data_IF_390376061212
#
_entry.id   IF_390376061212
#
_cell.length_a   1.000
_cell.length_b   1.000
_cell.length_c   1.000
_cell.angle_alpha   90.00
_cell.angle_beta   90.00
_cell.angle_gamma   90.00
#
_symmetry.space_group_name_H-M   'P 1'
#
loop_
_entity.id
_entity.type
_entity.pdbx_description
1 polymer ?
#
# COMPACT_ATOMS: atom_id res chain seq x y z
N UNK A 1 -40.06 -8.44 22.93
CA UNK A 1 -39.65 -8.48 21.88
C UNK A 1 -39.97 -9.38 20.18
N UNK A 2 -40.85 -8.51 19.66
CA UNK A 2 -41.35 -9.34 18.14
C UNK A 2 -39.84 -10.00 17.67
N UNK A 3 -40.23 -10.63 16.64
CA UNK A 3 -39.35 -11.27 15.55
C UNK A 3 -39.17 -10.32 14.38
N UNK A 4 -38.33 -9.94 13.68
CA UNK A 4 -38.75 -9.05 12.76
C UNK A 4 -38.02 -9.54 11.57
N UNK A 5 -38.75 -9.58 10.14
CA UNK A 5 -37.92 -9.61 9.25
C UNK A 5 -37.47 -8.64 8.54
N UNK A 6 -36.05 -8.64 8.13
CA UNK A 6 -34.87 -7.45 7.99
C UNK A 6 -34.45 -7.70 6.41
N UNK A 7 -34.72 -7.02 5.58
CA UNK A 7 -33.74 -7.05 4.67
C UNK A 7 -32.68 -5.70 4.79
N UNK A 8 -31.47 -6.44 4.49
CA UNK A 8 -30.32 -5.15 4.40
C UNK A 8 -29.69 -5.31 3.21
N UNK A 9 -29.82 -3.98 2.02
CA UNK A 9 -29.71 -3.63 0.91
C UNK A 9 -28.10 -2.80 0.69
N UNK A 10 -27.23 -3.48 0.64
CA UNK A 10 -25.66 -2.95 0.57
C UNK A 10 -24.54 -3.99 0.46
N UNK A 11 -23.61 -3.39 0.07
CA UNK A 11 -22.33 -4.23 0.07
C UNK A 11 -20.98 -3.82 1.40
N UNK A 12 -21.72 -2.49 2.33
CA UNK A 12 -20.22 -2.60 3.07
C UNK A 12 -20.25 -3.51 4.43
N UNK A 13 -18.81 -3.40 5.01
CA UNK A 13 -18.91 -4.22 6.16
C UNK A 13 -19.75 -3.73 7.44
N UNK A 14 -20.17 -2.68 7.75
CA UNK A 14 -21.10 -2.51 8.55
C UNK A 14 -22.54 -2.99 8.66
N UNK A 15 -23.07 -3.02 7.29
CA UNK A 15 -24.27 -3.59 7.35
C UNK A 15 -24.07 -5.17 7.13
N UNK A 16 -22.77 -5.82 6.79
CA UNK A 16 -22.46 -7.59 7.35
C UNK A 16 -22.51 -7.67 8.48
N UNK A 17 -21.96 -6.97 9.26
CA UNK A 17 -21.95 -6.96 10.75
C UNK A 17 -23.02 -6.88 11.74
N UNK A 18 -24.07 -5.70 11.02
CA UNK A 18 -25.15 -5.33 11.78
C UNK A 18 -26.16 -6.57 11.21
N UNK A 19 -26.06 -7.32 10.33
CA UNK A 19 -26.83 -8.58 9.66
C UNK A 19 -26.48 -9.71 11.15
N UNK A 20 -24.87 -9.87 11.65
CA UNK A 20 -24.75 -11.11 12.82
C UNK A 20 -25.17 -10.53 13.51
N UNK A 21 -25.47 -9.40 13.82
CA UNK A 21 -26.01 -9.17 15.73
C UNK A 21 -27.78 -9.29 15.52
N UNK A 22 -27.92 -8.99 14.19
CA UNK A 22 -29.30 -9.03 14.14
C UNK A 22 -29.83 -10.26 14.53
N UNK A 23 -29.15 -11.30 13.87
CA UNK A 23 -29.48 -12.61 13.93
C UNK A 23 -29.22 -13.43 15.15
N UNK A 24 -28.44 -12.61 16.02
CA UNK A 24 -27.88 -12.62 17.50
C UNK A 24 -29.11 -12.37 18.04
N UNK A 25 -29.84 -11.25 18.14
CA UNK A 25 -31.28 -11.15 18.40
C UNK A 25 -32.50 -11.56 18.26
N UNK A 26 -32.54 -12.46 17.09
CA UNK A 26 -33.28 -13.19 17.08
C UNK A 26 -34.32 -13.08 15.74
N UNK A 27 -34.02 -11.98 15.10
CA UNK A 27 -34.25 -11.50 13.77
C UNK A 27 -34.22 -12.49 13.05
N UNK A 28 -35.02 -12.34 11.59
CA UNK A 28 -34.59 -12.81 10.48
C UNK A 28 -33.96 -11.86 9.53
N UNK A 29 -32.84 -12.28 9.07
CA UNK A 29 -32.00 -11.20 8.67
C UNK A 29 -31.64 -11.86 6.79
N UNK A 30 -31.94 -10.75 5.81
CA UNK A 30 -31.86 -10.90 4.35
C UNK A 30 -31.14 -10.39 4.00
N UNK A 31 -29.79 -10.70 3.50
CA UNK A 31 -28.61 -9.81 3.20
C UNK A 31 -28.54 -9.56 1.28
N UNK A 32 -28.63 -8.31 0.94
CA UNK A 32 -28.95 -8.50 -0.59
C UNK A 32 -27.43 -7.36 -1.03
N UNK A 33 -26.18 -7.87 -1.47
CA UNK A 33 -25.40 -7.55 -1.80
C UNK A 33 -24.86 -7.20 -3.09
N UNK A 34 -26.24 -7.54 -3.89
CA UNK A 34 -25.59 -6.85 -5.57
C UNK A 34 -27.06 -6.58 -6.12
N UNK A 35 -27.24 -5.44 -7.02
CA UNK A 35 -28.31 -5.25 -8.01
C UNK A 35 -29.11 -6.17 -8.25
N UNK A 36 -28.72 -7.61 -8.59
CA UNK A 36 -29.44 -8.67 -9.42
C UNK A 36 -30.13 -9.42 -8.41
N UNK A 37 -29.75 -9.34 -6.53
CA UNK A 37 -30.32 -10.40 -5.80
C UNK A 37 -31.45 -8.88 -5.13
N UNK A 38 -32.38 -8.23 -6.03
CA UNK A 38 -33.15 -7.46 -5.72
C UNK A 38 -34.10 -8.37 -6.71
N UNK A 39 -34.37 -8.43 -7.98
CA UNK A 39 -35.54 -9.42 -8.77
C UNK A 39 -35.34 -10.46 -7.67
N UNK A 40 -35.50 -10.76 -7.16
CA UNK A 40 -35.34 -12.32 -6.49
C UNK A 40 -36.12 -12.05 -5.53
N UNK A 41 -36.24 -10.59 -4.42
CA UNK A 41 -36.81 -10.73 -3.63
C UNK A 41 -38.14 -9.84 -3.44
N UNK A 42 -38.96 -9.96 -2.36
CA UNK A 42 -40.04 -9.21 -2.27
C UNK A 42 -39.88 -7.90 -1.43
N UNK A 43 -39.58 -6.72 -1.58
CA UNK A 43 -38.65 -5.80 -0.44
C UNK A 43 -40.49 -5.06 0.02
N UNK A 44 -41.40 -5.28 -0.41
CA UNK A 44 -42.48 -4.73 0.62
C UNK A 44 -43.17 -5.75 1.36
N UNK A 45 -42.76 -7.11 1.76
CA UNK A 45 -43.55 -8.01 2.46
C UNK A 45 -42.61 -7.88 3.46
N UNK A 46 -41.39 -6.91 3.77
CA UNK A 46 -40.67 -7.58 5.32
C UNK A 46 -40.69 -6.07 6.52
N UNK A 47 -40.62 -6.42 7.28
CA UNK A 47 -40.78 -5.34 8.27
C UNK A 47 -40.09 -4.70 8.69
N UNK A 48 -39.25 -4.50 8.07
CA UNK A 48 -37.74 -3.35 7.64
C UNK A 48 -37.10 -3.48 6.96
N UNK A 49 -36.41 -2.70 6.09
CA UNK A 49 -35.35 -2.53 5.24
C UNK A 49 -34.58 -1.42 5.50
N UNK A 50 -33.39 -2.08 5.79
CA UNK A 50 -31.78 -0.63 5.68
C UNK A 50 -31.01 -1.00 4.90
N UNK A 51 -30.93 -0.08 4.17
CA UNK A 51 -29.98 0.42 3.11
C UNK A 51 -28.61 1.12 4.23
N UNK A 52 -27.13 0.95 3.14
CA UNK A 52 -25.95 2.00 3.67
C UNK A 52 -25.85 2.93 1.98
N UNK A 53 -26.54 2.70 1.41
CA UNK A 53 -26.76 3.83 0.53
C UNK A 53 -25.34 3.16 -0.91
N UNK A 54 -24.31 2.12 -0.54
CA UNK A 54 -23.42 1.31 -1.83
C UNK A 54 -24.07 1.00 -2.96
N UNK A 55 -25.66 0.36 -3.03
CA UNK A 55 -26.27 -0.08 -4.23
C UNK A 55 -27.32 0.74 -4.65
N UNK A 56 -27.38 1.96 -4.25
CA UNK A 56 -28.25 2.97 -4.48
C UNK A 56 -28.23 3.70 -6.55
N UNK A 57 -29.31 3.57 -7.21
CA UNK A 57 -30.88 3.43 -6.63
C UNK A 57 -31.12 2.42 -6.23
N UNK A 58 -32.28 1.85 -5.63
CA UNK A 58 -32.57 0.76 -5.38
C UNK A 58 -34.07 0.51 -5.56
N UNK A 59 -34.71 -0.65 -6.07
CA UNK A 59 -36.37 -0.47 -6.48
C UNK A 59 -37.68 0.29 -5.62
N UNK A 60 -38.22 0.19 -5.86
CA UNK A 60 -39.44 1.16 -5.25
C UNK A 60 -40.10 -0.22 -4.19
N UNK A 61 -40.74 0.61 -2.79
CA UNK A 61 -40.65 -0.38 -1.67
C UNK A 61 -41.63 -0.23 -0.52
N UNK A 62 -42.92 0.15 -1.70
CA UNK A 62 -44.10 0.57 -1.15
C UNK A 62 -44.18 1.30 0.19
N UNK A 63 -44.96 1.02 0.92
CA UNK A 63 -44.95 1.59 2.37
C UNK A 63 -43.95 1.06 3.60
N UNK A 64 -43.24 0.38 3.43
CA UNK A 64 -42.50 -0.40 3.94
C UNK A 64 -41.34 0.72 5.16
N UNK A 65 -41.33 0.50 6.27
CA UNK A 65 -40.10 1.28 7.15
C UNK A 65 -39.05 0.85 6.48
N UNK A 66 -38.11 2.28 6.61
CA UNK A 66 -36.93 2.01 5.54
C UNK A 66 -35.57 2.96 6.91
N UNK A 67 -34.50 2.08 7.13
CA UNK A 67 -33.73 2.78 7.41
C UNK A 67 -32.29 3.62 6.56
N UNK A 68 -31.56 4.48 6.81
CA UNK A 68 -30.68 4.11 5.78
C UNK A 68 -29.31 4.60 6.72
N UNK A 69 -28.30 3.82 6.21
CA UNK A 69 -27.08 3.91 6.87
C UNK A 69 -26.04 4.84 6.04
N UNK A 70 -26.23 6.07 6.23
CA UNK A 70 -25.00 6.87 5.52
C UNK A 70 -24.10 7.66 6.29
N UNK A 71 -22.91 8.62 5.76
CA UNK A 71 -21.79 9.52 6.05
C UNK A 71 -22.30 10.57 5.19
N UNK A 72 -21.70 11.84 6.14
CA UNK A 72 -21.48 13.03 5.61
C UNK A 72 -20.39 13.40 4.66
N UNK A 73 -20.31 13.14 3.28
CA UNK A 73 -18.97 13.16 2.26
C UNK A 73 -18.30 14.24 2.43
N UNK A 74 -18.09 15.05 3.04
CA UNK A 74 -17.46 16.91 2.51
C UNK A 74 -16.25 16.23 2.83
N UNK A 75 -15.12 16.98 2.16
CA UNK A 75 -13.69 16.31 2.73
C UNK A 75 -13.44 15.49 3.28
N UNK A 76 -13.67 14.14 3.87
CA UNK A 76 -12.84 13.37 4.14
C UNK A 76 -11.58 13.19 3.95
N UNK A 77 -11.13 12.56 5.28
CA UNK A 77 -9.88 13.00 5.91
C UNK A 77 -9.58 12.28 6.82
N UNK A 78 -8.26 11.18 6.84
CA UNK A 78 -8.34 11.05 8.64
C UNK A 78 -7.92 11.11 9.78
N UNK A 79 -7.76 12.70 9.32
CA UNK A 79 -7.24 13.95 9.96
C UNK A 79 -8.85 14.84 10.36
N UNK A 80 -9.91 14.10 10.35
CA UNK A 80 -10.84 15.07 10.72
C UNK A 80 -12.31 14.27 10.71
N UNK A 81 -13.14 14.24 11.83
CA UNK A 81 -14.01 13.61 12.65
C UNK A 81 -15.02 13.30 11.30
N UNK A 82 -15.65 12.15 11.38
CA UNK A 82 -16.83 11.49 10.48
C UNK A 82 -18.48 11.50 10.85
N UNK A 83 -18.63 12.52 10.23
CA UNK A 83 -20.13 12.10 10.62
C UNK A 83 -21.55 11.09 9.88
N UNK A 84 -21.52 10.23 11.13
CA UNK A 84 -22.63 9.10 10.53
C UNK A 84 -24.04 9.32 10.90
N UNK A 85 -25.06 9.08 10.19
CA UNK A 85 -26.14 9.27 9.93
C UNK A 85 -26.95 7.94 10.07
N UNK A 86 -27.82 8.11 11.16
CA UNK A 86 -29.17 6.98 10.75
C UNK A 86 -30.29 7.51 10.70
N UNK A 87 -30.69 7.10 9.03
CA UNK A 87 -32.01 7.76 8.39
C UNK A 87 -32.92 7.06 8.55
N UNK A 88 -33.77 7.02 8.47
CA UNK A 88 -35.59 6.66 8.47
C UNK A 88 -36.66 7.77 7.27
N UNK A 89 -37.36 6.76 6.42
CA UNK A 89 -38.74 6.79 5.84
C UNK A 89 -39.96 6.26 6.54
N UNK A 90 -41.35 6.64 5.76
CA UNK A 90 -41.67 5.57 5.13
C UNK A 90 -42.34 6.03 4.16
N UNK A 91 -42.13 4.63 3.02
CA UNK A 91 -43.06 4.63 1.69
C UNK A 91 -41.81 5.97 0.87
N UNK A 92 -42.36 6.93 0.44
CA UNK A 92 -41.79 7.85 -0.61
C UNK A 92 -41.75 8.99 0.54
N UNK A 93 -42.00 9.41 1.95
CA UNK A 93 -41.74 10.60 2.33
C UNK A 93 -39.98 10.91 2.55
N UNK A 94 -39.58 11.81 2.63
CA UNK A 94 -38.22 12.73 2.74
C UNK A 94 -38.09 12.06 3.57
N UNK A 95 -36.49 11.41 3.52
CA UNK A 95 -35.37 11.17 4.44
C UNK A 95 -35.20 12.30 5.93
N UNK A 96 -35.51 11.43 7.12
CA UNK A 96 -35.35 12.48 8.28
C UNK A 96 -33.96 11.55 9.20
N UNK A 97 -33.69 12.36 10.29
CA UNK A 97 -32.64 12.24 10.93
C UNK A 97 -32.91 11.63 12.10
N UNK A 98 -32.66 10.40 12.33
CA UNK A 98 -33.11 10.06 13.73
C UNK A 98 -31.74 9.92 14.81
N UNK A 99 -30.70 10.11 14.07
CA UNK A 99 -29.12 9.86 14.77
C UNK A 99 -27.91 10.18 14.06
N UNK A 100 -27.19 11.04 14.67
CA UNK A 100 -26.39 11.79 14.11
C UNK A 100 -24.96 10.94 15.32
N UNK A 101 -24.27 10.58 14.36
CA UNK A 101 -23.14 10.34 15.10
C UNK A 101 -21.92 10.45 14.85
N UNK A 102 -21.26 11.72 15.99
CA UNK A 102 -20.04 12.23 15.50
C UNK A 102 -18.88 11.71 16.17
N UNK A 103 -18.16 10.75 15.35
CA UNK A 103 -16.83 10.03 15.39
C UNK A 103 -15.57 10.37 15.37
N UNK A 104 -15.05 10.62 16.43
CA UNK A 104 -14.23 11.71 16.33
C UNK A 104 -12.79 11.11 15.56
N UNK A 105 -12.18 12.13 15.14
CA UNK A 105 -10.94 12.08 14.24
C UNK A 105 -9.55 10.89 15.01
N UNK A 106 -9.29 9.97 14.59
CA UNK A 106 -8.07 9.08 14.95
C UNK A 106 -6.58 9.64 15.10
N UNK A 107 -6.18 9.82 16.51
CA UNK A 107 -5.48 10.54 16.92
C UNK A 107 -4.16 10.12 16.11
N UNK A 108 -3.83 8.85 15.77
CA UNK A 108 -2.58 8.15 15.35
C UNK A 108 -2.67 8.84 13.37
N UNK A 109 -3.84 9.67 12.96
CA UNK A 109 -4.33 9.88 11.37
C UNK A 109 -4.00 8.50 10.78
N UNK A 110 -4.62 7.45 11.27
CA UNK A 110 -4.84 6.32 10.42
C UNK A 110 -6.20 5.54 10.52
N UNK A 111 -6.29 6.13 8.46
CA UNK A 111 -8.25 6.10 8.28
C UNK A 111 -8.55 4.76 8.34
N UNK A 112 -7.66 3.71 8.73
CA UNK A 112 -8.45 2.27 8.38
C UNK A 112 -8.50 2.23 10.03
N UNK A 113 -8.36 2.58 10.77
CA UNK A 113 -8.74 2.67 11.90
C UNK A 113 -10.03 3.41 12.61
N UNK A 114 -9.80 5.03 11.67
CA UNK A 114 -11.04 5.49 11.84
C UNK A 114 -12.74 4.64 11.37
N UNK A 115 -11.72 4.28 10.18
CA UNK A 115 -12.84 3.95 9.41
C UNK A 115 -13.59 2.41 10.20
N UNK A 116 -13.10 2.01 10.68
CA UNK A 116 -13.78 0.48 11.67
C UNK A 116 -14.07 1.09 12.78
N UNK A 117 -13.92 1.73 13.43
CA UNK A 117 -14.29 2.64 14.83
C UNK A 117 -16.05 3.67 13.98
N UNK A 118 -15.82 3.80 13.08
CA UNK A 118 -17.46 4.94 12.48
C UNK A 118 -18.00 3.63 12.17
N UNK A 119 -17.32 2.31 11.22
CA UNK A 119 -18.53 1.17 11.16
C UNK A 119 -19.08 0.69 12.48
N UNK A 120 -18.29 0.50 13.56
CA UNK A 120 -18.81 0.33 15.07
C UNK A 120 -20.05 1.09 15.57
N UNK A 121 -19.59 2.31 15.71
CA UNK A 121 -20.42 3.69 15.84
C UNK A 121 -21.97 3.05 15.19
N UNK A 122 -21.91 3.05 13.82
CA UNK A 122 -23.14 3.12 12.83
C UNK A 122 -23.60 1.50 13.61
N UNK A 123 -22.85 0.19 13.44
CA UNK A 123 -24.03 -1.03 14.03
C UNK A 123 -24.37 -1.00 14.64
N UNK A 124 -23.48 -0.56 16.69
CA UNK A 124 -24.20 -0.05 17.20
C UNK A 124 -25.48 0.75 17.58
N UNK A 125 -25.54 1.64 16.72
CA UNK A 125 -26.92 2.53 16.69
C UNK A 125 -28.10 2.10 16.15
N UNK A 126 -27.67 1.64 15.02
CA UNK A 126 -28.28 0.73 14.16
C UNK A 126 -28.90 -0.40 15.01
N UNK A 127 -28.22 -1.36 15.34
CA UNK A 127 -29.18 -2.10 16.11
C UNK A 127 -29.60 -1.67 17.64
N UNK A 128 -29.23 -0.95 18.11
CA UNK A 128 -30.37 -0.51 19.36
C UNK A 128 -31.68 0.49 18.64
N UNK A 129 -31.64 1.18 17.10
CA UNK A 129 -32.96 1.41 16.82
C UNK A 129 -33.66 -0.08 16.55
N UNK A 130 -33.46 -0.85 15.89
CA UNK A 130 -34.22 -1.82 15.37
C UNK A 130 -34.60 -2.54 16.72
N UNK A 131 -33.51 -2.76 17.68
CA UNK A 131 -33.90 -3.22 18.81
C UNK A 131 -35.18 -2.93 19.69
N UNK A 132 -35.47 -0.92 19.42
CA UNK A 132 -36.54 -0.04 19.80
C UNK A 132 -37.53 -0.45 18.99
N UNK A 133 -37.43 -0.44 17.74
CA UNK A 133 -38.56 -0.86 16.73
C UNK A 133 -39.05 -2.01 16.48
N UNK A 134 -38.38 -3.21 17.07
CA UNK A 134 -38.83 -4.77 17.40
C UNK A 134 -39.83 -4.70 18.95
N UNK A 135 -39.60 -3.67 19.88
CA UNK A 135 -40.51 -3.56 21.31
C UNK A 135 -41.66 -3.08 20.84
N UNK A 136 -41.68 -1.86 19.47
CA UNK A 136 -42.72 -0.72 19.66
C UNK A 136 -42.74 -0.17 18.22
N UNK A 137 -43.98 -0.81 17.76
CA UNK A 137 -43.82 -0.64 16.30
C UNK A 137 -44.05 1.62 15.79
N UNK A 138 -44.38 1.86 17.11
CA UNK A 138 -44.68 3.32 17.20
C UNK A 138 -42.95 3.48 17.40
N UNK A 139 -41.93 3.15 17.19
CA UNK A 139 -40.71 3.87 18.06
C UNK A 139 -40.07 4.91 16.94
N UNK A 140 -40.36 5.03 15.41
CA UNK A 140 -39.39 5.64 15.04
C UNK A 140 -40.19 6.68 14.53
N UNK A 141 -41.46 6.56 15.11
CA UNK A 141 -42.39 8.18 14.99
C UNK A 141 -42.66 8.61 16.60
N UNK A 142 -41.82 8.16 17.59
CA UNK A 142 -41.66 8.88 19.04
C UNK A 142 -40.34 9.35 19.04
N UNK A 143 -39.24 8.96 18.30
CA UNK A 143 -37.73 9.20 17.91
C UNK A 143 -37.94 10.48 17.90
N UNK A 144 -37.13 11.32 18.48
CA UNK A 144 -36.91 12.70 18.48
C UNK A 144 -36.12 12.82 17.44
N UNK A 145 -36.15 13.66 16.00
CA UNK A 145 -35.73 13.48 14.84
C UNK A 145 -34.78 14.90 14.94
N UNK A 146 -33.39 15.05 14.36
CA UNK A 146 -32.50 15.39 14.21
C UNK A 146 -32.04 16.50 12.94
N UNK A 147 -31.84 17.62 13.13
CA UNK A 147 -31.48 18.53 11.23
C UNK A 147 -30.81 17.36 10.57
N UNK A 148 -30.93 17.72 9.10
CA UNK A 148 -29.76 16.70 8.12
C UNK A 148 -28.68 17.85 8.29
N UNK A 149 -27.44 17.75 7.97
CA UNK A 149 -26.35 18.17 7.86
C UNK A 149 -26.08 19.13 6.61
N UNK A 150 -25.76 20.47 6.25
CA UNK A 150 -25.53 20.52 5.00
C UNK A 150 -24.96 19.90 4.25
N UNK A 151 -23.83 18.79 4.65
CA UNK A 151 -23.12 18.33 3.68
C UNK A 151 -23.80 17.20 2.91
N UNK A 152 -23.32 17.18 1.66
CA UNK A 152 -23.51 15.59 0.77
C UNK A 152 -23.60 14.49 1.37
N UNK A 153 -24.88 13.75 1.61
CA UNK A 153 -24.84 12.43 2.35
C UNK A 153 -24.06 11.46 0.96
N UNK A 154 -23.54 10.38 1.30
CA UNK A 154 -23.29 9.18 0.34
C UNK A 154 -23.40 8.29 1.15
N UNK A 155 -23.13 7.13 0.53
CA UNK A 155 -23.11 5.50 0.89
C UNK A 155 -21.37 5.32 1.74
N UNK A 156 -21.56 4.32 2.41
CA UNK A 156 -20.92 4.28 3.39
C UNK A 156 -19.40 3.09 2.94
N UNK A 157 -19.75 3.11 1.46
CA UNK A 157 -18.34 3.04 1.00
C UNK A 157 -17.18 4.18 0.34
N UNK A 158 -17.80 4.72 0.72
CA UNK A 158 -16.96 6.55 0.59
C UNK A 158 -15.86 6.60 1.37
N UNK A 159 -15.86 6.02 2.84
CA UNK A 159 -14.86 5.67 3.73
C UNK A 159 -14.26 5.18 3.55
N UNK A 160 -14.17 3.98 3.03
CA UNK A 160 -13.19 2.64 2.60
C UNK A 160 -12.18 3.62 2.03
N UNK A 161 -12.00 4.80 0.96
CA UNK A 161 -10.86 5.63 0.67
C UNK A 161 -10.00 5.56 1.70
N UNK A 162 -10.69 6.27 3.14
CA UNK A 162 -9.69 6.48 4.42
C UNK A 162 -9.08 5.28 4.67
N UNK A 163 -9.44 4.08 4.77
CA UNK A 163 -8.62 2.69 4.93
C UNK A 163 -7.05 2.66 4.65
N UNK A 164 -7.27 3.74 3.28
CA UNK A 164 -5.69 3.85 2.71
C UNK A 164 -4.87 4.96 2.49
N UNK A 165 -5.38 5.58 3.66
CA UNK A 165 -4.89 6.95 4.16
C UNK A 165 -4.35 6.87 5.48
N UNK A 166 -2.99 7.68 5.70
CA UNK A 166 -2.73 8.06 6.97
C UNK A 166 -2.52 9.17 6.59
N UNK A 167 -2.06 10.14 7.45
CA UNK A 167 -1.72 11.14 8.01
C UNK A 167 -0.06 11.40 7.33
N UNK A 168 0.48 10.90 7.32
CA UNK A 168 1.93 10.32 6.65
C UNK A 168 1.93 10.23 5.19
N UNK A 169 1.22 9.99 4.44
CA UNK A 169 0.86 9.62 3.03
C UNK A 169 0.64 11.23 2.11
N UNK A 170 0.68 12.48 3.26
CA UNK A 170 0.23 13.80 2.47
C UNK A 170 2.36 13.78 2.26
N UNK A 171 2.66 13.49 1.35
CA UNK A 171 4.14 13.88 0.79
C UNK A 171 4.66 15.04 -0.12
N UNK A 172 2.84 15.34 -0.36
CA UNK A 172 3.23 16.76 -1.79
C UNK A 172 3.76 17.84 -0.48
N UNK A 173 5.31 18.04 -0.22
CA UNK A 173 5.90 19.36 0.52
C UNK A 173 7.30 19.73 -0.58
N UNK A 174 6.43 20.98 -0.99
CA UNK A 174 7.46 21.45 -2.17
C UNK A 174 8.89 21.37 -1.80
N UNK A 175 8.95 21.66 -0.70
CA UNK A 175 11.07 21.76 -0.38
C UNK A 175 11.52 20.46 -0.90
N UNK A 176 10.31 19.48 0.11
CA UNK A 176 11.05 17.98 -0.23
C UNK A 176 10.99 17.50 -1.71
N UNK A 177 10.02 17.83 -2.35
CA UNK A 177 10.19 17.45 -3.95
C UNK A 177 11.28 18.60 -4.56
N UNK A 178 11.41 19.69 -4.47
CA UNK A 178 12.66 20.51 -4.74
C UNK A 178 13.91 19.95 -4.60
N UNK A 179 14.18 19.17 -3.22
CA UNK A 179 15.23 18.77 -2.63
C UNK A 179 15.60 17.46 -3.38
N UNK A 180 14.34 16.44 -3.52
CA UNK A 180 14.71 15.28 -4.41
C UNK A 180 14.39 15.41 -5.91
N UNK A 181 14.79 16.85 -6.42
CA UNK A 181 15.61 17.05 -7.69
C UNK A 181 16.69 16.00 -8.21
N UNK A 182 17.32 16.24 -7.30
CA UNK A 182 18.56 15.88 -7.06
C UNK A 182 18.77 14.08 -6.70
N UNK A 183 18.73 13.77 -7.60
CA UNK A 183 18.79 11.82 -6.87
C UNK A 183 20.25 11.54 -5.72
N UNK A 184 19.89 10.49 -5.13
CA UNK A 184 20.42 9.75 -3.71
C UNK A 184 21.52 9.92 -4.21
N UNK A 185 21.90 8.94 -5.63
CA UNK A 185 23.46 8.22 -6.05
C UNK A 185 24.32 9.60 -6.26
N UNK A 186 23.68 10.76 -6.88
CA UNK A 186 24.32 12.09 -7.13
C UNK A 186 25.13 12.33 -5.96
N UNK A 187 23.94 12.80 -4.94
CA UNK A 187 24.16 13.15 -3.22
C UNK A 187 25.59 12.64 -2.92
N UNK A 188 24.99 10.83 -3.04
CA UNK A 188 25.84 10.37 -1.99
C UNK A 188 27.63 10.18 -2.64
N UNK A 189 27.18 10.44 -4.41
CA UNK A 189 28.85 10.23 -5.28
C UNK A 189 30.12 11.86 -4.64
N UNK A 190 28.41 12.51 -4.84
CA UNK A 190 29.29 14.27 -4.07
C UNK A 190 29.79 13.77 -2.64
N UNK A 191 29.38 13.31 -1.50
CA UNK A 191 29.54 13.10 -0.43
C UNK A 191 30.93 12.08 -0.62
N UNK A 192 30.88 10.85 -1.60
CA UNK A 192 32.21 10.41 -1.00
C UNK A 192 33.26 10.89 -2.16
N UNK A 193 32.96 12.00 -2.91
CA UNK A 193 33.96 12.64 -2.82
C UNK A 193 35.01 13.81 -1.92
N UNK A 194 33.83 13.98 -1.42
CA UNK A 194 33.87 15.45 -0.38
C UNK A 194 35.01 14.80 0.89
N UNK A 195 34.22 13.35 1.46
CA UNK A 195 34.40 12.94 2.69
C UNK A 195 35.28 11.32 2.20
N UNK A 196 35.95 11.47 1.29
CA UNK A 196 36.87 10.26 0.77
C UNK A 196 37.47 9.54 1.67
N UNK A 197 38.20 10.25 3.00
CA UNK A 197 38.83 9.25 4.25
C UNK A 197 37.63 8.56 5.19
N UNK A 198 36.72 9.43 5.24
CA UNK A 198 35.93 9.19 6.13
C UNK A 198 35.14 7.88 5.97
N UNK A 199 34.85 7.20 7.45
CA UNK A 199 34.26 5.74 7.32
C UNK A 199 33.19 5.84 6.54
N UNK A 200 33.00 4.52 5.68
CA UNK A 200 31.16 4.29 4.98
C UNK A 200 30.50 3.10 5.71
N UNK A 201 31.56 2.61 5.95
CA UNK A 201 30.73 0.94 6.58
C UNK A 201 31.60 0.80 7.60
N UNK A 202 31.30 -0.28 8.68
CA UNK A 202 32.30 -1.19 9.71
C UNK A 202 31.76 -2.52 9.61
N UNK A 203 32.75 -3.31 8.78
CA UNK A 203 32.43 -4.76 8.55
C UNK A 203 33.15 -5.53 9.55
N UNK A 204 32.38 -6.52 10.04
CA UNK A 204 33.68 -7.33 10.85
C UNK A 204 34.43 -6.36 11.44
N UNK A 205 34.41 -5.94 12.14
CA UNK A 205 35.37 -4.80 12.47
C UNK A 205 36.14 -3.99 11.90
N UNK A 206 36.33 -4.17 10.39
CA UNK A 206 36.37 -3.61 9.52
C UNK A 206 36.14 -1.50 9.16
N UNK A 207 37.25 -0.96 9.26
CA UNK A 207 36.42 0.51 8.40
C UNK A 207 36.59 0.00 7.15
N UNK A 208 35.76 0.69 6.50
CA UNK A 208 35.88 0.72 5.00
C UNK A 208 35.45 2.70 4.52
N UNK A 209 36.23 2.99 4.21
CA UNK A 209 36.26 4.63 3.48
C UNK A 209 35.49 4.86 2.70
N UNK A 210 35.00 6.23 2.58
CA UNK A 210 33.91 6.04 1.15
C UNK A 210 34.63 6.17 0.24
N UNK A 211 36.02 6.16 0.20
CA UNK A 211 36.96 5.87 -1.30
C UNK A 211 37.16 4.45 -0.99
N UNK A 212 37.24 3.94 -0.59
CA UNK A 212 37.22 2.67 -1.01
C UNK A 212 35.95 1.39 -1.32
N UNK A 213 35.09 2.29 -0.89
CA UNK A 213 33.50 2.02 -1.58
C UNK A 213 33.32 2.72 -2.78
N UNK A 214 33.63 4.20 -2.77
CA UNK A 214 33.64 4.27 -4.06
C UNK A 214 34.09 3.73 -4.99
N UNK A 215 35.54 3.22 -4.96
CA UNK A 215 36.59 2.64 -5.94
C UNK A 215 36.29 1.36 -6.41
N UNK A 216 35.27 0.53 -5.16
CA UNK A 216 34.57 -0.74 -5.52
C UNK A 216 33.73 -0.34 -6.50
N UNK A 217 32.71 0.43 -6.39
CA UNK A 217 31.58 0.43 -7.24
C UNK A 217 31.87 1.17 -8.42
N UNK A 218 32.89 1.67 -8.85
CA UNK A 218 33.24 2.47 -10.03
C UNK A 218 33.78 1.31 -10.68
N UNK A 219 34.50 -0.16 -10.31
CA UNK A 219 35.30 -1.69 -10.86
C UNK A 219 33.77 -1.72 -11.15
N UNK A 220 33.12 -1.98 -10.39
CA UNK A 220 32.01 -2.97 -10.72
C UNK A 220 31.12 -2.65 -11.72
N UNK A 221 31.02 -1.06 -12.19
CA UNK A 221 30.01 -0.24 -13.07
C UNK A 221 30.90 -0.51 -14.29
N UNK A 222 31.83 -0.28 -14.64
CA UNK A 222 32.80 -0.68 -15.82
C UNK A 222 32.82 -2.57 -16.30
N UNK A 223 32.36 -3.17 -15.01
CA UNK A 223 31.91 -4.74 -15.43
C UNK A 223 30.59 -4.41 -15.84
N UNK A 224 29.66 -3.63 -15.38
CA UNK A 224 28.39 -3.83 -15.84
C UNK A 224 28.32 -3.26 -16.83
N UNK A 225 28.30 -2.12 -17.05
CA UNK A 225 27.59 -1.34 -18.19
C UNK A 225 28.08 -2.29 -19.37
N UNK A 226 28.94 -3.04 -19.92
CA UNK A 226 28.81 -3.88 -21.39
C UNK A 226 27.29 -4.82 -21.38
N UNK A 227 27.37 -5.83 -19.99
CA UNK A 227 26.11 -6.62 -19.92
C UNK A 227 24.86 -5.94 -20.01
N UNK A 228 25.15 -4.37 -19.86
CA UNK A 228 23.28 -3.55 -19.83
C UNK A 228 23.40 -3.26 -21.41
N UNK A 229 24.40 -3.12 -21.52
CA UNK A 229 24.32 -2.49 -23.65
C UNK A 229 23.33 -2.86 -24.39
N UNK A 230 22.97 -4.00 -24.10
CA UNK A 230 21.99 -4.51 -25.46
C UNK A 230 20.67 -4.82 -24.66
N UNK A 231 20.45 -4.50 -23.73
CA UNK A 231 18.91 -4.26 -23.01
C UNK A 231 17.66 -3.85 -23.30
N UNK A 232 16.83 -3.56 -23.97
CA UNK A 232 15.85 -2.54 -24.41
C UNK A 232 15.14 -2.07 -23.27
N UNK A 233 14.96 -1.19 -22.84
CA UNK A 233 14.25 -0.46 -21.37
C UNK A 233 15.21 -0.81 -20.18
N UNK A 234 14.44 -0.85 -19.38
CA UNK A 234 15.35 -0.70 -18.25
C UNK A 234 15.65 -1.91 -17.59
N UNK A 235 16.65 -2.61 -17.53
CA UNK A 235 17.77 -3.22 -16.70
C UNK A 235 17.34 -3.60 -15.62
N UNK A 236 16.61 -4.63 -15.23
CA UNK A 236 16.87 -5.53 -13.47
C UNK A 236 18.28 -5.99 -13.48
N UNK A 237 18.73 -5.83 -12.33
CA UNK A 237 19.97 -6.60 -12.17
C UNK A 237 19.82 -7.09 -10.62
N UNK A 238 19.92 -8.47 -10.74
CA UNK A 238 19.87 -9.15 -9.53
C UNK A 238 21.52 -9.23 -8.66
N UNK A 239 20.94 -8.93 -7.19
CA UNK A 239 22.34 -9.13 -6.55
C UNK A 239 21.89 -10.36 -5.23
N UNK A 240 22.87 -11.27 -5.65
CA UNK A 240 23.19 -12.33 -4.56
C UNK A 240 24.28 -12.21 -4.01
N UNK A 241 24.93 -11.50 -2.92
CA UNK A 241 25.74 -11.08 -2.35
C UNK A 241 25.67 -11.38 -0.60
N UNK A 242 26.30 -12.05 -0.08
CA UNK A 242 26.13 -11.74 1.29
C UNK A 242 26.25 -10.16 2.06
N UNK A 243 26.04 -9.74 3.38
CA UNK A 243 26.90 -8.51 3.91
C UNK A 243 27.79 -8.16 3.88
N UNK A 244 28.59 -7.28 3.08
CA UNK A 244 30.00 -6.91 2.86
C UNK A 244 29.65 -5.30 1.94
N UNK A 245 31.20 -5.42 1.57
CA UNK A 245 32.01 -3.84 0.55
C UNK A 245 30.79 -3.87 -0.58
N UNK A 246 31.17 -5.67 -1.10
CA UNK A 246 30.94 -6.35 -2.65
C UNK A 246 29.10 -5.76 -2.23
N UNK A 247 28.49 -6.31 -1.55
CA UNK A 247 27.15 -5.99 -1.87
C UNK A 247 26.69 -4.32 -1.43
N UNK A 248 27.36 -3.87 -1.12
CA UNK A 248 26.89 -2.14 -0.80
C UNK A 248 27.36 -1.53 -2.41
N UNK A 249 28.65 -2.14 -2.97
CA UNK A 249 28.82 -1.03 -4.03
C UNK A 249 28.71 -1.71 -4.91
N UNK A 250 27.53 -2.88 -5.33
CA UNK A 250 27.44 -3.58 -6.54
C UNK A 250 25.49 -2.74 -6.16
N UNK A 251 24.88 -2.70 -4.75
CA UNK A 251 23.69 -1.94 -4.66
C UNK A 251 23.87 -0.57 -5.45
N UNK A 252 25.13 0.12 -5.22
CA UNK A 252 25.41 1.95 -5.86
C UNK A 252 25.86 1.57 -7.39
N UNK A 253 26.29 0.82 -8.08
CA UNK A 253 27.16 0.75 -9.02
C UNK A 253 26.01 0.14 -9.83
N UNK A 254 24.23 -0.58 -9.72
CA UNK A 254 23.15 -0.76 -10.17
C UNK A 254 22.61 0.46 -10.25
N UNK A 255 22.54 1.05 -9.39
CA UNK A 255 21.83 2.27 -9.05
C UNK A 255 22.04 3.84 -9.88
N UNK A 256 23.85 3.88 -10.30
CA UNK A 256 24.26 4.43 -10.88
C UNK A 256 24.25 4.25 -12.29
N UNK A 257 24.05 3.09 -12.57
CA UNK A 257 23.77 2.48 -14.02
C UNK A 257 22.37 3.01 -14.35
N UNK A 258 21.82 3.26 -13.71
CA UNK A 258 19.90 3.17 -14.22
C UNK A 258 19.46 2.02 -14.09
N UNK A 259 19.74 0.85 -13.67
CA UNK A 259 19.50 -0.41 -13.62
C UNK A 259 18.39 -0.36 -12.26
N UNK A 260 17.83 -1.55 -12.09
CA UNK A 260 16.54 -1.71 -11.25
C UNK A 260 17.46 -2.78 -10.21
N UNK A 261 17.64 -2.34 -8.78
CA UNK A 261 18.37 -3.39 -7.88
C UNK A 261 17.14 -4.42 -7.47
N UNK A 262 17.43 -5.67 -8.27
CA UNK A 262 17.20 -6.61 -7.28
C UNK A 262 17.90 -7.36 -6.31
N UNK A 263 17.54 -7.26 -4.72
CA UNK A 263 17.89 -8.20 -3.75
C UNK A 263 17.54 -9.64 -3.86
N UNK A 264 18.76 -10.49 -3.75
CA UNK A 264 18.78 -12.32 -3.53
C UNK A 264 19.27 -12.18 -2.78
N UNK A 265 18.84 -12.82 -1.54
CA UNK A 265 19.58 -13.76 -0.20
C UNK A 265 20.21 -14.97 -1.09
N UNK A 266 21.22 -15.15 -0.55
CA UNK A 266 22.15 -16.14 -1.34
C UNK A 266 21.89 -17.22 -0.34
N UNK A 267 21.25 -17.51 0.73
CA UNK A 267 21.19 -18.07 1.73
C UNK A 267 19.72 -19.17 1.62
N UNK A 268 18.84 -18.30 0.23
CA UNK A 268 17.32 -18.87 -0.11
C UNK A 268 17.65 -20.53 -1.16
N UNK A 269 16.90 -21.33 -0.68
CA UNK A 269 17.24 -22.59 -1.99
C UNK A 269 17.30 -21.74 -3.32
N UNK A 270 18.03 -22.71 -4.12
CA UNK A 270 18.23 -22.13 -5.62
C UNK A 270 17.10 -22.30 -6.59
N UNK A 271 15.67 -23.30 -6.34
CA UNK A 271 14.61 -22.92 -6.93
C UNK A 271 13.87 -21.77 -6.68
N UNK A 272 13.87 -21.09 -4.76
CA UNK A 272 13.33 -19.47 -5.19
C UNK A 272 14.16 -18.69 -5.56
N UNK A 273 15.52 -18.83 -6.02
CA UNK A 273 16.27 -17.45 -6.28
C UNK A 273 15.97 -17.62 -7.77
N UNK A 274 16.06 -18.78 -7.84
CA UNK A 274 15.48 -18.57 -9.82
C UNK A 274 13.83 -18.64 -10.35
N UNK A 275 13.54 -19.01 -9.19
CA UNK A 275 11.85 -17.99 -9.85
C UNK A 275 11.80 -16.50 -9.44
N UNK A 276 12.36 -16.07 -8.55
CA UNK A 276 12.29 -14.68 -8.79
C UNK A 276 13.19 -13.54 -9.83
N UNK A 277 14.40 -14.59 -10.22
CA UNK A 277 15.32 -13.89 -11.29
C UNK A 277 14.26 -13.80 -12.36
N UNK A 278 13.38 -15.08 -12.62
CA UNK A 278 12.94 -15.27 -14.33
C UNK A 278 11.59 -14.52 -14.03
N UNK A 279 10.37 -14.31 -12.87
CA UNK A 279 9.58 -13.54 -13.16
C UNK A 279 9.85 -12.13 -13.02
N UNK A 280 10.94 -11.60 -12.62
CA UNK A 280 11.82 -10.06 -12.33
C UNK A 280 12.34 -10.54 -13.64
N UNK A 281 12.36 -10.94 -14.93
CA UNK A 281 12.87 -10.81 -16.08
C UNK A 281 14.70 -9.91 -15.77
N UNK A 282 15.01 -10.69 -14.89
CA UNK A 282 16.24 -9.65 -14.47
C UNK A 282 17.58 -10.32 -15.87
N UNK A 283 18.55 -9.28 -16.00
CA UNK A 283 19.03 -9.40 -17.62
C UNK A 283 20.51 -9.75 -17.07
N UNK A 284 21.42 -9.47 -15.13
CA UNK A 284 22.46 -9.56 -15.07
C UNK A 284 21.88 -10.22 -13.93
N UNK A 285 22.71 -11.29 -13.40
CA UNK A 285 22.98 -11.04 -11.75
C UNK A 285 24.80 -10.96 -10.98
N UNK A 286 24.45 -10.45 -10.07
CA UNK A 286 25.85 -9.63 -9.70
C UNK A 286 25.83 -10.74 -8.21
N UNK A 287 27.08 -11.75 -8.07
CA UNK A 287 26.81 -12.90 -7.35
C UNK A 287 28.96 -12.89 -6.62
N UNK A 288 28.77 -13.60 -5.52
CA UNK A 288 30.13 -14.35 -5.48
C UNK A 288 30.09 -15.63 -5.34
N UNK A 289 31.21 -16.01 -6.18
CA UNK A 289 31.61 -17.80 -5.95
C UNK A 289 30.33 -18.19 -6.93
N UNK A 290 30.19 -19.73 -6.44
CA UNK A 290 28.99 -20.53 -7.54
C UNK A 290 27.81 -20.73 -6.65
N UNK A 291 26.68 -20.03 -7.24
CA UNK A 291 25.42 -19.80 -6.85
C UNK A 291 24.47 -21.11 -7.51
N UNK A 292 24.99 -21.61 -8.31
CA UNK A 292 24.09 -22.60 -8.83
C UNK A 292 23.46 -22.18 -10.04
N UNK A 293 22.98 -20.88 -10.80
CA UNK A 293 22.34 -20.41 -11.64
C UNK A 293 22.39 -20.73 -12.84
N UNK A 294 21.57 -21.06 -13.93
CA UNK A 294 21.78 -21.66 -15.35
C UNK A 294 22.16 -20.59 -16.13
N UNK A 295 23.05 -21.39 -16.96
CA UNK A 295 23.64 -20.03 -18.12
C UNK A 295 23.07 -19.52 -18.99
N UNK A 296 22.01 -19.37 -18.60
CA UNK A 296 21.10 -18.55 -19.43
C UNK A 296 21.07 -17.17 -19.33
N UNK A 297 21.24 -16.96 -18.06
CA UNK A 297 21.69 -15.12 -17.67
C UNK A 297 22.88 -14.74 -17.41
N UNK A 298 23.19 -13.51 -18.02
CA UNK A 298 24.50 -12.72 -17.84
C UNK A 298 24.96 -12.66 -16.43
N UNK A 299 26.13 -13.23 -15.87
CA UNK A 299 26.53 -13.62 -14.44
C UNK A 299 27.96 -12.68 -14.20
N UNK A 300 27.88 -11.88 -13.44
CA UNK A 300 29.06 -10.86 -12.82
C UNK A 300 29.36 -11.32 -11.34
N UNK A 301 30.41 -11.94 -11.64
CA UNK A 301 31.15 -12.70 -10.48
C UNK A 301 32.00 -11.51 -9.63
N UNK A 302 31.96 -10.95 -8.57
CA UNK A 302 32.02 -9.84 -7.91
C UNK A 302 33.38 -10.54 -6.99
N UNK A 303 33.88 -11.97 -6.60
CA UNK A 303 34.54 -12.37 -5.81
C UNK A 303 35.77 -12.09 -6.00
N UNK A 304 36.37 -11.74 -6.95
CA UNK A 304 37.49 -11.70 -7.70
C UNK A 304 37.97 -9.96 -8.01
N UNK A 305 37.12 -9.77 -7.90
CA UNK A 305 37.03 -8.12 -8.41
C UNK A 305 37.98 -6.83 -7.54
N UNK A 306 39.24 -6.85 -7.70
CA UNK A 306 40.16 -5.92 -6.70
C UNK A 306 39.45 -4.40 -6.90
N UNK A 307 39.35 -3.37 -6.08
CA UNK A 307 39.52 -2.10 -6.16
C UNK A 307 40.66 -1.32 -6.62
N UNK A 308 41.45 -2.50 -6.67
CA UNK A 308 43.00 -1.74 -6.77
C UNK A 308 43.34 -2.41 -8.23
N UNK A 309 43.27 -1.53 -9.11
CA UNK A 309 44.14 -1.71 -10.52
C UNK A 309 45.67 -1.86 -10.45
N UNK A 310 46.22 -2.69 -10.53
CA UNK A 310 47.54 -2.56 -10.99
C UNK A 310 48.36 -2.12 -12.08
N UNK A 311 48.80 -0.95 -12.23
CA UNK A 311 48.94 -0.44 -13.69
C UNK A 311 49.99 -1.62 -14.22
N UNK A 312 50.69 -1.98 -15.32
CA UNK A 312 51.51 -2.89 -15.70
C UNK A 312 52.92 -2.68 -14.86
N UNK A 313 52.90 -1.54 -13.86
CA UNK A 313 54.49 -1.10 -13.28
C UNK A 313 54.29 -1.61 -12.23
N UNK A 314 53.69 -2.05 -11.20
CA UNK A 314 53.28 -3.27 -9.97
C UNK A 314 53.75 -2.50 -8.76
N UNK A 315 52.82 -0.48 -9.40
CA UNK A 315 52.49 0.22 -7.93
C UNK A 315 51.48 0.24 -7.96
N UNK A 316 50.85 0.29 -6.53
CA UNK A 316 49.20 0.05 -5.66
C UNK A 316 48.84 1.68 -5.94
N UNK A 317 48.66 1.71 -7.19
CA UNK A 317 47.73 3.32 -7.79
C UNK A 317 46.30 3.19 -6.86
N UNK A 318 45.69 3.17 -6.07
CA UNK A 318 44.32 2.99 -5.83
C UNK A 318 43.54 5.07 -6.39
N UNK A 319 43.83 5.34 -7.44
CA UNK A 319 43.75 6.15 -7.90
C UNK A 319 42.96 6.80 -9.18
N UNK A 320 42.57 5.97 -10.24
CA UNK A 320 41.89 6.21 -11.33
C UNK A 320 40.15 6.46 -10.74
N UNK A 321 39.94 6.19 -9.95
CA UNK A 321 38.76 6.16 -9.62
C UNK A 321 37.57 7.48 -8.72
N UNK A 322 38.80 8.21 -7.71
CA UNK A 322 37.90 9.16 -6.68
C UNK A 322 37.50 10.17 -7.42
N UNK A 323 37.49 10.53 -8.59
CA UNK A 323 36.92 11.39 -9.01
C UNK A 323 35.86 11.05 -10.69
N UNK A 324 35.65 10.04 -10.57
CA UNK A 324 34.88 9.57 -11.54
C UNK A 324 33.15 9.29 -11.14
N UNK A 325 32.35 10.45 -12.32
CA UNK A 325 31.02 10.30 -11.57
C UNK A 325 30.38 8.71 -11.45
N UNK A 326 29.74 8.33 -10.19
CA UNK A 326 28.81 7.13 -10.21
C UNK A 326 27.74 7.02 -10.97
N UNK A 327 27.34 8.32 -11.89
CA UNK A 327 26.12 8.26 -12.51
C UNK A 327 26.05 8.15 -13.69
N UNK A 328 25.84 6.94 -14.60
CA UNK A 328 26.56 6.79 -15.93
C UNK A 328 25.43 7.03 -16.89
N UNK A 329 24.09 6.95 -16.12
CA UNK A 329 22.57 7.33 -17.09
C UNK A 329 22.49 8.11 -16.52
N UNK A 330 21.47 8.96 -17.48
CA UNK A 330 20.43 10.36 -16.90
C UNK A 330 19.54 9.58 -15.57
N UNK A 331 19.25 10.59 -14.99
CA UNK A 331 18.36 10.12 -13.48
C UNK A 331 17.04 10.91 -14.19
N UNK A 332 15.94 10.37 -13.82
CA UNK A 332 14.30 9.90 -13.62
C UNK A 332 13.96 9.71 -12.71
N UNK A 333 12.87 10.72 -11.95
CA UNK A 333 12.37 10.58 -10.39
C UNK A 333 11.17 9.17 -10.71
N UNK A 334 10.66 8.76 -12.00
CA UNK A 334 9.58 8.08 -12.58
C UNK A 334 10.26 6.90 -12.64
N UNK A 335 11.22 6.48 -12.76
CA UNK A 335 11.90 5.33 -13.54
C UNK A 335 12.31 4.50 -11.87
N UNK A 336 11.71 2.98 -11.94
CA UNK A 336 11.99 1.80 -10.96
C UNK A 336 13.52 2.48 -10.74
N UNK A 337 13.39 1.84 -9.67
CA UNK A 337 15.06 1.53 -8.76
C UNK A 337 15.34 0.52 -8.11
N UNK A 338 14.40 0.19 -7.29
CA UNK A 338 14.50 -1.50 -6.72
C UNK A 338 12.90 -2.33 -6.78
N UNK A 339 13.47 -3.42 -7.43
CA UNK A 339 12.55 -4.69 -6.97
C UNK A 339 12.51 -5.24 -6.13
N UNK A 340 11.04 -5.23 -5.01
CA UNK A 340 11.44 -6.29 -4.13
C UNK A 340 10.12 -7.20 -4.03
N UNK A 341 10.83 -8.26 -3.62
CA UNK A 341 9.76 -9.16 -3.31
C UNK A 341 9.25 -9.83 -2.50
N UNK A 342 8.24 -9.96 -1.90
CA UNK A 342 7.40 -10.50 -1.10
C UNK A 342 6.82 -11.59 -1.02
N UNK A 343 7.07 -12.78 0.62
CA UNK A 343 7.16 -13.65 0.67
C UNK A 343 5.47 -14.57 -0.13
N UNK A 344 4.31 -13.70 -0.33
CA UNK A 344 3.63 -13.97 -1.25
C UNK A 344 2.82 -15.26 -0.48
N UNK A 345 1.49 -14.84 0.12
CA UNK A 345 0.52 -15.44 0.52
C UNK A 345 -0.23 -16.61 0.26
N UNK A 346 0.08 -16.74 -1.74
CA UNK A 346 -0.39 -17.46 -2.14
C UNK A 346 0.79 -18.81 -3.22
N UNK A 347 1.92 -18.40 -2.63
CA UNK A 347 3.34 -19.10 -2.97
C UNK A 347 3.81 -18.97 -4.17
N UNK A 348 3.49 -17.91 -4.97
CA UNK A 348 3.79 -17.27 -6.01
C UNK A 348 4.10 -15.86 -4.93
N UNK A 349 5.93 -15.79 -4.90
CA UNK A 349 6.53 -14.17 -4.71
C UNK A 349 5.69 -13.33 -5.63
N UNK A 350 5.54 -11.81 -5.31
CA UNK A 350 4.76 -10.67 -5.43
C UNK A 350 5.85 -9.60 -5.68
N UNK A 351 6.14 -9.48 -6.85
CA UNK A 351 7.22 -7.90 -6.87
C UNK A 351 6.45 -6.80 -6.64
N UNK A 352 7.05 -5.67 -6.23
CA UNK A 352 6.70 -4.53 -6.08
C UNK A 352 8.12 -3.47 -6.89
N UNK A 353 7.96 -3.07 -7.72
CA UNK A 353 8.40 -1.91 -8.15
C UNK A 353 8.46 -0.37 -7.22
N UNK A 354 9.54 -0.19 -6.82
CA UNK A 354 9.84 1.00 -6.26
C UNK A 354 11.06 2.08 -6.93
N UNK A 355 10.12 3.40 -6.90
CA UNK A 355 10.93 4.35 -8.20
C UNK A 355 11.25 5.59 -6.81
#
# INVERSE_FOLDING_TARGET
MRRLDILLCGSSLALSRLAGELRQMGHQVHLLQTPASFDHWQLHASDLIVDDATLAPWPELGETRQLSLQAAADQLSPMAAVQMLVLTREGEQPWQCLERLDVPEEASGNGADLVLNAMQEMVEAAAAHISGFSRNEAYFSQCRLQALPANPLAGLDQLDRLAFTHRCNATDVPALTTAAATSFIAHLAHAMVVHQHAPALLIEGRQVSYRELHAMTVAIQERLLPLLADQHGQAVVAVALGKGLALYASVLAVLGCGAVYLPLDPQHPLERRQMIVEHAQASVIIHEGDLGFSANHHALDVGHLSAVHHGADGHAAVALAAHQSLMRSAWDSQRACVAIYTSGTTGVPKGVLLS
#
